data_IF_061579823919
#
_entry.id   IF_061579823919
#
_cell.length_a   1.000
_cell.length_b   1.000
_cell.length_c   1.000
_cell.angle_alpha   90.00
_cell.angle_beta   90.00
_cell.angle_gamma   90.00
#
_symmetry.space_group_name_H-M   'P 1'
#
loop_
_entity.id
_entity.type
_entity.pdbx_description
1 polymer ?
#
# COMPACT_ATOMS: atom_id res chain seq x y z
N UNK A 1 10.00 -5.77 -25.81
CA UNK A 1 9.76 -4.67 -26.47
C UNK A 1 8.33 -4.40 -27.54
N UNK A 2 7.86 -5.14 -28.35
CA UNK A 2 6.50 -4.90 -28.74
C UNK A 2 5.22 -4.92 -27.97
N UNK A 3 5.23 -6.16 -27.29
CA UNK A 3 4.07 -6.12 -26.11
C UNK A 3 4.04 -5.77 -24.99
N UNK A 4 4.67 -4.84 -24.65
CA UNK A 4 4.51 -3.68 -23.65
C UNK A 4 4.44 -2.47 -24.43
N UNK A 5 4.55 -1.69 -25.71
CA UNK A 5 4.27 -1.00 -26.36
C UNK A 5 3.00 -1.30 -26.57
N UNK A 6 2.38 -2.28 -27.14
CA UNK A 6 0.67 -2.35 -27.37
C UNK A 6 0.24 -2.64 -25.86
N UNK A 7 0.65 -2.90 -24.88
CA UNK A 7 0.02 -2.81 -23.66
C UNK A 7 -0.17 -1.12 -23.51
N UNK A 8 0.59 -0.60 -23.41
CA UNK A 8 0.77 1.16 -23.09
C UNK A 8 0.13 1.56 -23.74
N UNK A 9 -0.15 1.24 -25.34
CA UNK A 9 -1.26 2.01 -26.14
C UNK A 9 -2.62 1.58 -25.64
N UNK A 10 -2.99 0.34 -25.54
CA UNK A 10 -4.20 0.11 -24.90
C UNK A 10 -4.52 0.86 -23.72
N UNK A 11 -4.02 0.35 -22.62
CA UNK A 11 -4.24 0.56 -21.40
C UNK A 11 -4.11 2.16 -20.86
N UNK A 12 -3.07 2.84 -21.16
CA UNK A 12 -2.78 4.70 -21.08
C UNK A 12 -3.11 5.30 -21.92
N UNK A 13 -2.79 5.02 -23.36
CA UNK A 13 -3.07 5.65 -24.44
C UNK A 13 -4.47 5.57 -24.85
N UNK A 14 -5.36 4.37 -24.24
CA UNK A 14 -6.47 4.25 -25.00
C UNK A 14 -6.93 3.98 -26.42
N UNK A 15 -5.60 3.57 -27.06
CA UNK A 15 -5.73 3.43 -28.67
C UNK A 15 -6.45 1.92 -28.82
N UNK A 16 -6.93 1.89 -29.73
CA UNK A 16 -7.12 0.63 -30.36
C UNK A 16 -6.24 -0.10 -30.52
N UNK A 17 -5.55 -0.96 -30.71
CA UNK A 17 -4.39 -2.15 -31.70
C UNK A 17 -5.38 -2.97 -32.00
N UNK A 18 -4.40 -3.36 -33.00
CA UNK A 18 -5.19 -4.63 -33.71
C UNK A 18 -3.77 -5.93 -33.69
N UNK A 19 -4.15 -7.29 -33.15
CA UNK A 19 -2.95 -8.06 -33.09
C UNK A 19 -3.71 -9.50 -33.70
N UNK A 20 -2.96 -9.80 -35.05
CA UNK A 20 -3.68 -11.13 -36.05
C UNK A 20 -4.92 -10.55 -36.19
N UNK A 21 -5.12 -9.98 -36.92
CA UNK A 21 -6.31 -9.17 -37.93
C UNK A 21 -7.64 -9.33 -36.72
N UNK A 22 -7.35 -9.45 -35.39
CA UNK A 22 -8.28 -8.86 -34.54
C UNK A 22 -8.38 -8.08 -33.67
N UNK A 23 -9.19 -6.52 -33.40
CA UNK A 23 -9.21 -5.37 -33.64
C UNK A 23 -9.35 -5.25 -31.39
N UNK A 24 -8.68 -4.64 -31.04
CA UNK A 24 -8.58 -4.66 -29.59
C UNK A 24 -8.86 -3.31 -29.18
N UNK A 25 -10.41 -3.06 -28.77
CA UNK A 25 -10.75 -1.68 -28.38
C UNK A 25 -10.20 -1.00 -27.04
N UNK A 26 -9.96 -0.24 -26.71
CA UNK A 26 -9.56 0.60 -25.49
C UNK A 26 -10.99 0.32 -24.39
N UNK A 27 -11.00 -0.25 -23.25
CA UNK A 27 -12.02 -0.14 -22.17
C UNK A 27 -12.27 1.44 -22.02
N UNK A 28 -13.35 2.04 -21.68
CA UNK A 28 -14.04 3.05 -21.39
C UNK A 28 -13.85 3.27 -20.13
N UNK A 29 -13.49 4.17 -19.43
CA UNK A 29 -13.57 3.94 -18.08
C UNK A 29 -14.46 4.11 -17.36
N UNK A 30 -14.90 2.95 -16.26
CA UNK A 30 -16.27 2.56 -15.73
C UNK A 30 -16.15 4.14 -15.13
N UNK A 31 -17.44 4.56 -15.52
CA UNK A 31 -18.55 5.82 -14.51
C UNK A 31 -18.25 6.14 -13.48
N UNK A 32 -17.78 4.71 -12.77
CA UNK A 32 -17.95 5.27 -11.06
C UNK A 32 -16.45 5.99 -10.41
N UNK A 33 -15.52 6.34 -11.54
CA UNK A 33 -14.27 7.20 -11.08
C UNK A 33 -14.76 9.10 -10.78
N UNK A 34 -15.89 9.18 -11.39
CA UNK A 34 -16.61 10.88 -11.77
C UNK A 34 -17.23 11.02 -10.22
N UNK A 35 -17.39 10.07 -9.15
CA UNK A 35 -17.54 10.18 -7.95
C UNK A 35 -16.69 10.47 -7.09
N UNK A 36 -15.88 11.56 -6.69
CA UNK A 36 -15.03 11.90 -5.90
C UNK A 36 -15.43 11.84 -4.56
N UNK A 37 -14.71 10.78 -3.94
CA UNK A 37 -15.20 10.85 -2.26
C UNK A 37 -15.36 11.84 -1.44
N UNK A 38 -14.77 12.91 -1.61
CA UNK A 38 -15.23 14.19 -0.69
C UNK A 38 -16.73 14.68 -0.79
N UNK A 39 -17.73 14.24 -2.08
CA UNK A 39 -18.71 14.23 -2.94
C UNK A 39 -19.61 13.96 -2.16
N UNK A 40 -19.27 12.37 -1.60
CA UNK A 40 -20.23 11.40 -0.97
C UNK A 40 -19.94 11.16 0.64
N UNK A 41 -19.60 12.38 1.22
CA UNK A 41 -19.10 11.74 2.67
C UNK A 41 -20.23 11.79 3.74
N UNK A 42 -20.11 10.94 3.86
CA UNK A 42 -21.64 10.73 5.11
C UNK A 42 -20.60 10.91 6.59
N UNK A 43 -20.56 12.03 6.97
CA UNK A 43 -20.22 12.82 7.99
C UNK A 43 -19.97 11.78 9.16
N UNK A 44 -21.42 11.13 9.33
CA UNK A 44 -21.76 9.86 11.05
C UNK A 44 -21.09 8.90 10.31
N UNK A 45 -19.89 8.38 9.45
CA UNK A 45 -19.23 7.47 9.28
C UNK A 45 -17.99 7.34 9.83
N UNK A 46 -17.62 8.88 10.15
CA UNK A 46 -16.33 9.07 10.72
C UNK A 46 -16.76 9.54 12.62
N UNK A 47 -16.23 8.23 13.02
CA UNK A 47 -15.99 9.09 14.83
C UNK A 47 -14.71 9.45 15.11
N UNK A 48 -14.37 10.38 14.93
CA UNK A 48 -13.44 10.60 16.35
C UNK A 48 -13.31 10.04 17.56
N UNK A 49 -14.35 9.68 18.15
CA UNK A 49 -14.38 8.98 19.45
C UNK A 49 -13.52 8.39 19.41
N UNK A 50 -12.32 8.19 20.08
CA UNK A 50 -11.56 6.94 20.20
C UNK A 50 -12.28 6.12 21.01
N UNK A 51 -12.39 4.63 20.16
CA UNK A 51 -13.46 3.85 20.32
C UNK A 51 -11.80 2.84 21.03
N UNK A 52 -11.65 3.22 22.73
CA UNK A 52 -10.80 2.63 23.65
C UNK A 52 -11.31 2.22 24.62
N UNK A 53 -12.59 1.45 24.24
CA UNK A 53 -13.23 0.26 24.74
C UNK A 53 -12.90 -1.59 24.87
N UNK A 54 -12.14 -1.45 25.30
CA UNK A 54 -11.35 -2.82 25.72
C UNK A 54 -10.30 -3.79 25.40
N UNK A 55 -9.28 -2.96 24.40
CA UNK A 55 -8.23 -3.33 24.15
C UNK A 55 -7.03 -2.90 24.97
N UNK A 56 -6.70 -3.47 25.75
CA UNK A 56 -5.37 -3.35 27.18
C UNK A 56 -4.32 -2.76 26.05
N UNK A 57 -4.40 -1.95 27.00
CA UNK A 57 -3.81 -0.13 26.09
C UNK A 57 -2.19 -0.65 25.41
N UNK A 58 -2.07 -1.12 24.45
CA UNK A 58 -0.78 -1.58 23.75
C UNK A 58 -0.52 -0.16 22.72
N UNK A 59 0.02 0.51 22.92
CA UNK A 59 0.76 1.44 22.37
C UNK A 59 2.05 0.75 20.94
N UNK A 60 1.46 1.20 20.27
CA UNK A 60 2.17 0.08 18.60
C UNK A 60 2.78 1.72 18.02
N UNK A 61 3.96 1.64 18.19
CA UNK A 61 4.78 2.98 17.25
C UNK A 61 5.69 2.15 15.98
N UNK A 62 5.36 2.83 14.84
CA UNK A 62 5.78 2.52 13.58
C UNK A 62 6.82 3.46 12.86
N UNK A 63 8.39 3.17 12.66
CA UNK A 63 8.85 3.77 12.14
C UNK A 63 9.37 3.07 10.96
N UNK A 64 9.19 4.47 9.90
CA UNK A 64 10.12 4.01 8.12
C UNK A 64 11.35 5.08 8.04
N UNK A 65 12.40 4.53 7.45
CA UNK A 65 13.40 5.54 6.77
C UNK A 65 13.57 4.79 5.59
N UNK A 66 14.28 6.13 4.74
CA UNK A 66 14.31 6.04 3.57
C UNK A 66 15.45 6.55 3.13
N UNK A 67 16.73 6.17 2.71
CA UNK A 67 17.89 6.83 2.09
C UNK A 67 18.01 6.35 0.47
N UNK A 68 18.70 6.68 -0.41
CA UNK A 68 18.53 6.84 -1.73
C UNK A 68 18.92 5.56 -2.44
N UNK A 69 19.80 4.45 -1.69
CA UNK A 69 19.46 3.73 -1.53
C UNK A 69 19.40 2.45 -0.83
N UNK A 70 18.45 2.71 0.17
CA UNK A 70 17.63 1.99 1.04
C UNK A 70 16.60 1.95 2.17
N UNK A 71 15.74 1.23 2.35
CA UNK A 71 14.59 1.55 2.67
C UNK A 71 14.42 0.69 4.21
N UNK A 72 14.14 1.45 5.14
CA UNK A 72 13.87 0.46 6.43
C UNK A 72 12.75 0.49 6.78
N UNK A 73 12.11 -0.59 7.80
CA UNK A 73 10.45 -0.26 8.40
C UNK A 73 11.00 -0.75 9.93
N UNK A 74 10.84 -0.37 11.07
CA UNK A 74 10.53 -0.91 11.98
C UNK A 74 9.53 -0.47 12.56
N UNK A 75 8.56 -1.40 14.01
CA UNK A 75 8.25 -1.28 14.93
C UNK A 75 8.26 -1.86 16.32
N UNK A 76 7.86 -0.99 17.47
CA UNK A 76 7.68 -1.50 18.87
C UNK A 76 6.20 -1.45 19.38
N UNK A 77 5.83 -2.52 20.46
CA UNK A 77 4.39 -2.36 20.83
C UNK A 77 5.23 -2.32 22.74
N UNK A 78 3.96 -1.18 23.20
CA UNK A 78 4.42 -1.20 24.55
C UNK A 78 3.50 -1.65 25.52
N UNK A 79 3.46 -2.32 26.49
CA UNK A 79 1.90 -2.40 27.55
C UNK A 79 1.72 -1.39 28.17
N UNK A 80 0.50 -1.64 28.94
CA UNK A 80 -0.14 -0.25 29.93
C UNK A 80 0.87 0.57 30.72
N UNK A 81 1.93 -0.30 30.90
CA UNK A 81 2.92 0.03 32.10
C UNK A 81 4.31 0.91 31.14
N UNK A 82 3.78 0.81 30.09
CA UNK A 82 5.11 2.11 28.75
C UNK A 82 6.26 1.09 29.26
N UNK A 83 6.62 -0.79 29.01
CA UNK A 83 6.95 -1.51 29.09
C UNK A 83 7.26 -1.70 27.55
N UNK A 84 7.95 -2.10 27.01
CA UNK A 84 8.66 -2.97 25.73
C UNK A 84 8.40 -4.41 25.61
N UNK A 85 7.37 -4.61 24.61
CA UNK A 85 6.90 -6.14 25.10
C UNK A 85 7.04 -6.67 23.40
N UNK A 86 7.11 -6.31 22.24
CA UNK A 86 7.76 -6.46 21.09
C UNK A 86 8.40 -5.84 20.54
N UNK A 87 9.43 -5.73 19.68
CA UNK A 87 9.62 -4.90 18.72
C UNK A 87 10.09 -5.98 17.44
N UNK A 88 10.02 -5.17 16.37
CA UNK A 88 10.64 -5.97 14.71
C UNK A 88 11.13 -4.51 13.99
N UNK A 89 12.52 -5.20 13.03
CA UNK A 89 12.75 -4.51 12.21
C UNK A 89 13.10 -5.56 10.55
N UNK A 90 12.74 -4.67 9.44
CA UNK A 90 13.21 -4.81 8.86
C UNK A 90 14.17 -3.75 7.64
N UNK A 91 14.66 -4.42 6.93
CA UNK A 91 15.44 -3.43 5.77
C UNK A 91 14.78 -4.26 4.61
N UNK A 92 13.95 -3.37 3.65
CA UNK A 92 12.89 -3.14 2.39
C UNK A 92 13.96 -3.05 1.20
N UNK A 93 14.48 -4.35 0.42
CA UNK A 93 15.30 -4.40 -0.84
C UNK A 93 14.57 -4.27 -1.94
N UNK A 94 14.89 -3.52 -2.73
CA UNK A 94 14.26 -3.37 -4.44
C UNK A 94 14.70 -4.67 -4.79
N UNK A 95 13.37 -4.85 -5.43
CA UNK A 95 13.38 -6.12 -6.11
C UNK A 95 14.56 -6.78 -6.85
N UNK A 96 15.14 -7.93 -6.50
CA UNK A 96 16.67 -8.13 -7.37
C UNK A 96 17.39 -9.17 -6.60
N UNK A 97 17.41 -9.49 -5.22
CA UNK A 97 17.86 -10.23 -3.97
C UNK A 97 17.55 -10.98 -3.05
N UNK A 98 18.18 -12.32 -3.05
CA UNK A 98 16.97 -13.74 -2.37
C UNK A 98 16.60 -12.71 -0.75
N UNK A 99 15.54 -13.30 -0.49
CA UNK A 99 14.85 -13.30 0.69
C UNK A 99 15.62 -13.13 1.94
N UNK A 100 15.77 -12.42 2.92
CA UNK A 100 16.00 -12.60 4.20
C UNK A 100 14.80 -12.57 5.05
N UNK A 101 15.08 -13.61 6.20
CA UNK A 101 14.03 -13.44 7.16
C UNK A 101 14.82 -12.39 8.54
N UNK A 102 13.07 -12.10 9.19
CA UNK A 102 13.36 -11.14 10.42
C UNK A 102 14.47 -11.75 11.65
N UNK A 103 14.95 -10.70 11.97
CA UNK A 103 15.75 -11.07 13.37
C UNK A 103 14.91 -10.44 14.30
N UNK A 104 15.19 -12.12 15.34
CA UNK A 104 13.64 -11.34 16.44
C UNK A 104 14.92 -11.38 17.76
N UNK A 105 14.95 -10.39 17.80
CA UNK A 105 15.92 -9.87 19.55
C UNK A 105 15.03 -10.42 20.94
N UNK A 106 15.09 -11.87 21.44
CA UNK A 106 14.40 -11.65 22.68
C UNK A 106 14.85 -10.75 23.62
#
# INVERSE_FOLDING_TARGET
>A
METEALFINLTRLKHDITINDTTHKAEDKAEGWSHHPAISFEEDKISTEEVLNSVGQINIYTNGSKMDHRVGTAYCAFDEQQQITKTWQAKLRLKGSHPIQPENHS
#
